data_IF_969671492701
#
_entry.id   IF_969671492701
#
_cell.length_a   1.000
_cell.length_b   1.000
_cell.length_c   1.000
_cell.angle_alpha   90.00
_cell.angle_beta   90.00
_cell.angle_gamma   90.00
#
_symmetry.space_group_name_H-M   'P 1'
#
loop_
_entity.id
_entity.type
_entity.pdbx_description
1 polymer ?
#
# COMPACT_ATOMS: atom_id res chain seq x y z
N UNK A 1 15.24 21.75 -5.17
CA UNK A 1 16.16 22.04 -3.87
C UNK A 1 18.11 21.60 -4.80
N UNK A 2 18.62 21.93 -5.63
CA UNK A 2 19.89 21.85 -5.64
C UNK A 2 19.60 20.78 -6.86
N UNK A 3 18.45 21.72 -7.87
CA UNK A 3 18.12 20.80 -9.14
C UNK A 3 17.57 19.74 -8.74
N UNK A 4 17.27 19.23 -7.67
CA UNK A 4 16.48 17.81 -7.55
C UNK A 4 14.96 18.07 -7.47
N UNK A 5 13.98 17.17 -7.99
CA UNK A 5 12.75 17.99 -7.62
C UNK A 5 11.70 17.42 -6.06
N UNK A 6 10.77 18.25 -5.22
CA UNK A 6 10.30 17.54 -4.37
C UNK A 6 8.82 17.23 -4.77
N UNK A 7 8.80 16.05 -4.27
CA UNK A 7 7.45 15.55 -4.48
C UNK A 7 6.45 14.98 -3.31
N UNK A 8 4.90 15.75 -3.78
CA UNK A 8 3.91 15.60 -2.63
C UNK A 8 2.79 14.41 -3.65
N UNK A 9 2.61 13.11 -3.01
CA UNK A 9 2.02 12.52 -3.60
C UNK A 9 0.54 12.52 -2.52
N UNK A 10 -0.30 12.30 -3.31
CA UNK A 10 -1.70 11.93 -2.50
C UNK A 10 -2.51 11.13 -2.99
N UNK A 11 -3.30 10.25 -1.69
CA UNK A 11 -4.52 9.34 -2.32
C UNK A 11 -3.74 8.19 -3.01
N UNK A 12 -3.05 8.27 -3.72
CA UNK A 12 -2.44 6.89 -4.25
C UNK A 12 -2.48 5.73 -3.84
N UNK A 13 -3.26 4.61 -4.67
CA UNK A 13 -3.59 3.03 -3.97
C UNK A 13 -3.02 2.05 -4.78
N UNK A 14 -2.14 1.11 -4.51
CA UNK A 14 -1.79 0.09 -5.00
C UNK A 14 -0.76 -0.15 -6.10
N UNK A 15 -0.47 1.30 -6.07
CA UNK A 15 1.48 1.64 -7.10
C UNK A 15 2.25 1.63 -6.51
N UNK A 16 3.44 0.95 -6.84
CA UNK A 16 4.92 1.30 -6.76
C UNK A 16 5.50 2.17 -7.73
N UNK A 17 6.25 3.32 -6.47
CA UNK A 17 6.67 4.47 -6.74
C UNK A 17 9.08 3.61 -6.79
N UNK A 18 9.42 3.62 -7.88
CA UNK A 18 10.25 3.31 -7.79
C UNK A 18 11.51 4.45 -8.26
N UNK A 19 12.99 4.07 -7.94
CA UNK A 19 14.00 4.73 -8.98
C UNK A 19 13.50 6.39 -8.50
N UNK A 20 13.11 6.91 -7.42
CA UNK A 20 13.28 8.05 -6.93
C UNK A 20 14.56 9.07 -6.56
N UNK A 21 14.60 10.32 -7.18
CA UNK A 21 16.41 10.71 -6.55
C UNK A 21 15.95 12.29 -6.54
N UNK A 22 15.33 12.42 -5.15
CA UNK A 22 14.73 13.27 -4.91
C UNK A 22 15.25 14.01 -3.03
N UNK A 23 15.10 15.29 -3.08
CA UNK A 23 15.67 16.02 -1.68
C UNK A 23 14.46 15.45 -0.78
N UNK A 24 12.74 15.44 -1.35
CA UNK A 24 11.84 15.81 -0.55
C UNK A 24 10.89 14.78 -1.12
N UNK A 25 10.26 13.59 -0.46
CA UNK A 25 8.87 13.01 -0.86
C UNK A 25 8.02 13.04 0.34
N UNK A 26 6.86 13.73 0.61
CA UNK A 26 5.52 13.30 0.99
C UNK A 26 4.40 12.27 0.05
N UNK A 27 4.56 11.39 0.83
CA UNK A 27 3.28 10.25 0.64
C UNK A 27 2.02 10.88 1.91
N UNK A 28 0.90 11.17 1.14
CA UNK A 28 -0.04 11.43 2.12
C UNK A 28 -1.53 10.79 1.88
N UNK A 29 -2.45 10.48 2.91
CA UNK A 29 -3.59 9.11 2.61
C UNK A 29 -3.22 8.14 1.16
N UNK A 30 -2.04 7.80 1.47
CA UNK A 30 -2.06 6.17 0.45
C UNK A 30 -2.13 5.33 1.13
N UNK A 31 -2.42 4.10 0.32
CA UNK A 31 -2.28 2.98 0.50
C UNK A 31 -1.77 1.67 -0.19
N UNK A 32 -1.59 0.72 0.38
CA UNK A 32 -0.34 -0.60 -0.53
C UNK A 32 0.37 0.19 -1.83
N UNK A 33 1.49 1.24 -1.42
CA UNK A 33 2.35 1.77 -1.82
C UNK A 33 4.06 0.62 -1.99
N UNK A 34 4.13 0.23 -2.62
CA UNK A 34 5.38 0.18 -3.00
C UNK A 34 6.41 1.37 -3.10
N UNK A 35 7.53 1.67 -1.79
CA UNK A 35 8.26 2.60 -2.27
C UNK A 35 9.55 2.07 -2.58
N UNK A 36 9.84 1.80 -3.34
CA UNK A 36 11.90 1.06 -3.28
C UNK A 36 13.14 1.71 -4.40
N UNK A 37 14.17 1.07 -3.55
CA UNK A 37 14.90 1.46 -5.00
C UNK A 37 15.52 3.06 -4.77
N UNK A 38 14.78 3.94 -4.21
CA UNK A 38 14.86 5.22 -3.99
C UNK A 38 16.26 6.34 -3.28
N UNK A 39 16.20 7.41 -4.24
CA UNK A 39 17.25 8.13 -2.66
C UNK A 39 16.43 9.36 -2.65
N UNK A 40 16.61 9.51 -1.46
CA UNK A 40 15.58 10.58 -0.70
C UNK A 40 17.02 11.00 0.58
N UNK A 41 17.80 12.95 -0.68
CA UNK A 41 19.15 13.27 0.28
C UNK A 41 18.75 14.47 -0.24
N UNK A 42 19.90 15.33 1.18
CA UNK A 42 20.04 16.78 0.87
C UNK A 42 18.83 17.54 1.32
N UNK A 43 17.97 16.95 2.29
CA UNK A 43 16.52 17.72 2.12
C UNK A 43 15.69 17.79 3.52
N UNK A 44 14.71 17.83 3.73
CA UNK A 44 13.44 17.80 4.66
C UNK A 44 13.85 16.43 5.20
N UNK A 45 12.74 15.88 4.73
CA UNK A 45 11.86 14.27 4.79
C UNK A 45 11.47 13.51 3.73
N UNK A 46 11.97 12.04 4.11
CA UNK A 46 10.92 11.30 3.55
C UNK A 46 9.37 11.35 4.58
N UNK A 47 8.37 12.04 4.04
CA UNK A 47 7.44 11.71 5.04
C UNK A 47 6.21 11.21 4.91
N UNK A 48 5.60 10.14 5.45
CA UNK A 48 4.12 9.47 5.26
C UNK A 48 3.51 10.11 6.32
N UNK A 49 2.48 10.45 5.73
CA UNK A 49 0.87 11.05 6.51
C UNK A 49 -0.12 10.35 6.01
N UNK A 50 -0.96 9.36 6.79
CA UNK A 50 -2.41 8.56 6.60
C UNK A 50 -1.77 7.43 5.76
N UNK A 51 -0.71 6.91 5.82
CA UNK A 51 -0.01 5.69 5.19
C UNK A 51 -0.29 4.57 5.41
N UNK A 52 -0.97 3.29 4.52
CA UNK A 52 -1.18 2.17 4.99
C UNK A 52 -0.91 1.40 4.06
N UNK A 53 -0.70 -0.25 4.80
CA UNK A 53 -0.51 -1.42 4.10
C UNK A 53 0.54 -1.21 2.87
N UNK A 54 1.99 -0.40 3.42
CA UNK A 54 3.00 -0.14 2.55
C UNK A 54 4.07 -0.61 2.54
N UNK A 55 5.23 -0.54 1.51
CA UNK A 55 6.67 -1.44 1.27
C UNK A 55 7.37 -0.20 1.12
N UNK A 56 8.27 -0.25 2.33
CA UNK A 56 9.44 0.64 1.78
C UNK A 56 10.65 -0.13 1.80
N UNK A 57 11.17 -0.40 0.54
CA UNK A 57 11.90 -1.64 0.39
C UNK A 57 13.66 -0.44 -0.52
N UNK A 58 14.63 -1.07 0.01
CA UNK A 58 15.52 -0.83 -0.83
C UNK A 58 15.79 0.60 -0.53
N UNK A 59 15.43 1.93 -0.21
CA UNK A 59 15.78 2.99 -0.26
C UNK A 59 17.03 3.45 0.58
N UNK A 60 17.71 4.26 0.07
CA UNK A 60 18.93 5.02 0.35
C UNK A 60 18.07 6.56 1.21
N UNK A 61 18.67 6.75 2.27
CA UNK A 61 17.91 8.12 2.89
C UNK A 61 19.41 8.75 3.70
N UNK A 62 19.66 9.77 3.35
CA UNK A 62 20.72 10.60 3.50
C UNK A 62 20.93 11.90 3.58
N UNK A 63 21.81 12.28 4.74
CA UNK A 63 22.01 13.74 4.33
C UNK A 63 20.76 14.65 4.46
N UNK A 64 20.06 13.82 5.50
CA UNK A 64 18.72 14.82 5.58
C UNK A 64 18.38 15.48 7.18
N UNK A 65 17.09 16.57 7.09
CA UNK A 65 17.23 17.18 8.48
C UNK A 65 16.10 16.13 9.46
N UNK A 66 15.64 15.06 8.80
CA UNK A 66 15.35 14.26 9.44
C UNK A 66 15.04 12.94 8.32
N UNK A 67 15.26 11.57 8.59
CA UNK A 67 15.38 10.34 7.30
C UNK A 67 13.91 10.28 7.18
N UNK A 68 13.31 9.41 7.46
CA UNK A 68 11.76 9.01 7.72
C UNK A 68 10.55 9.29 8.91
N UNK A 69 9.71 10.07 8.67
CA UNK A 69 8.88 10.49 9.74
C UNK A 69 7.46 9.92 9.08
N UNK A 70 7.06 9.31 9.89
CA UNK A 70 5.67 8.66 10.12
C UNK A 70 4.45 9.63 10.74
N UNK A 71 3.20 10.11 10.70
CA UNK A 71 2.18 10.72 11.07
C UNK A 71 0.96 9.88 11.31
N UNK A 72 0.51 9.17 11.73
CA UNK A 72 -0.89 8.15 11.38
C UNK A 72 -1.12 7.49 10.58
N UNK A 73 0.47 6.72 10.49
CA UNK A 73 0.70 6.03 9.14
C UNK A 73 1.34 4.26 10.12
N UNK A 74 0.15 3.52 9.44
CA UNK A 74 0.11 1.88 10.57
C UNK A 74 0.35 0.61 9.41
N UNK A 75 0.99 -0.48 9.86
CA UNK A 75 0.82 -1.21 9.29
C UNK A 75 1.84 -1.29 7.95
N UNK A 76 2.42 -0.66 7.86
CA UNK A 76 3.78 -0.65 7.23
C UNK A 76 5.49 -1.69 7.48
N UNK A 77 5.93 -1.81 6.35
CA UNK A 77 6.96 -2.64 6.22
C UNK A 77 8.12 -1.80 5.95
N UNK A 78 8.52 -1.52 6.47
CA UNK A 78 10.35 -0.41 6.02
C UNK A 78 11.23 -2.21 6.52
N UNK A 79 11.62 -2.35 4.80
CA UNK A 79 12.71 -3.32 5.01
C UNK A 79 14.01 -3.36 3.92
N UNK A 80 15.22 -3.33 4.30
CA UNK A 80 16.55 -3.27 3.45
C UNK A 80 17.01 -1.64 3.34
N UNK A 81 16.49 -0.86 4.50
CA UNK A 81 16.63 0.43 3.87
C UNK A 81 18.04 0.92 4.51
N UNK A 82 18.69 2.08 3.88
CA UNK A 82 20.42 2.51 4.34
C UNK A 82 19.45 3.55 4.69
N UNK A 83 20.37 4.11 6.24
CA UNK A 83 19.38 5.64 6.33
C UNK A 83 20.62 5.83 7.58
N UNK A 84 21.16 6.98 6.81
CA UNK A 84 22.67 7.29 6.98
C UNK A 84 22.80 8.78 7.23
N UNK A 85 23.36 9.54 8.03
CA UNK A 85 23.88 10.98 8.43
C UNK A 85 22.50 11.82 8.65
N UNK A 86 21.32 11.14 9.39
CA UNK A 86 19.89 11.96 9.29
C UNK A 86 19.95 12.25 10.55
N UNK A 87 19.45 14.16 10.90
CA UNK A 87 19.02 14.05 12.45
C UNK A 87 18.27 13.16 13.26
N UNK A 88 16.96 12.39 12.85
CA UNK A 88 16.51 11.36 13.09
C UNK A 88 16.57 10.48 11.73
N UNK A 89 16.82 8.60 12.01
CA UNK A 89 16.86 8.05 11.30
C UNK A 89 15.65 7.64 10.73
N UNK A 90 14.60 7.09 11.29
CA UNK A 90 12.94 7.03 11.64
C UNK A 90 12.55 7.60 12.91
N UNK A 91 11.55 8.20 12.38
CA UNK A 91 10.70 8.66 13.64
C UNK A 91 9.06 8.44 13.34
N UNK A 92 8.62 7.11 14.66
CA UNK A 92 7.51 6.76 13.98
C UNK A 92 6.36 8.00 15.60
N UNK A 93 5.68 8.26 15.22
CA UNK A 93 4.99 9.76 15.84
C UNK A 93 2.84 9.61 15.67
N UNK A 94 2.35 10.26 16.67
CA UNK A 94 1.34 10.34 16.39
C UNK A 94 0.20 9.18 15.48
N UNK A 95 0.35 7.69 16.60
CA UNK A 95 -0.92 6.82 16.58
C UNK A 95 -0.28 5.84 15.35
N UNK A 96 1.54 5.91 14.96
CA UNK A 96 1.66 5.00 14.15
C UNK A 96 1.90 3.56 14.20
N UNK A 97 1.01 3.00 14.46
CA UNK A 97 1.22 1.59 15.27
C UNK A 97 1.22 0.37 13.96
N UNK A 98 1.73 -0.51 14.74
CA UNK A 98 1.53 -2.55 14.13
C UNK A 98 2.60 -2.06 12.99
N UNK A 99 3.11 -1.36 12.83
CA UNK A 99 4.77 -1.32 11.97
C UNK A 99 5.80 -1.92 12.00
N UNK A 100 6.03 -2.84 11.04
CA UNK A 100 7.43 -3.96 11.00
C UNK A 100 8.31 -2.95 10.49
N UNK A 101 9.80 -3.03 11.12
CA UNK A 101 10.89 -2.37 10.79
C UNK A 101 11.90 -3.50 11.13
N UNK A 102 12.59 -4.42 9.77
CA UNK A 102 13.55 -4.88 9.56
C UNK A 102 14.29 -5.15 8.30
N UNK A 103 16.02 -5.55 8.89
CA UNK A 103 16.99 -5.68 7.92
C UNK A 103 17.27 -4.16 7.90
N UNK A 104 16.87 -3.57 8.36
CA UNK A 104 17.43 -1.41 8.27
C UNK A 104 18.99 -1.49 8.46
N UNK A 105 19.69 -0.42 7.93
CA UNK A 105 20.68 0.09 7.94
C UNK A 105 20.73 1.22 8.85
N UNK A 106 20.61 1.55 10.17
CA UNK A 106 20.74 3.27 10.90
C UNK A 106 22.58 3.33 11.17
N UNK A 107 22.77 4.36 10.17
CA UNK A 107 24.09 4.70 10.81
C UNK A 107 24.63 6.22 10.81
N UNK A 108 24.95 6.49 11.65
CA UNK A 108 25.73 8.05 12.01
C UNK A 108 24.36 9.00 11.63
N UNK A 109 23.09 8.55 12.71
CA UNK A 109 22.47 9.29 12.86
C UNK A 109 22.05 10.13 14.30
N UNK A 110 21.56 11.19 14.36
CA UNK A 110 21.77 11.65 15.49
C UNK A 110 20.67 11.06 16.53
N UNK A 111 19.68 10.74 16.25
CA UNK A 111 18.97 9.21 16.54
C UNK A 111 18.46 8.43 15.60
N UNK A 112 19.12 6.82 15.82
CA UNK A 112 18.57 6.27 14.92
C UNK A 112 17.15 5.71 14.38
N UNK A 113 16.43 5.54 15.41
CA UNK A 113 15.06 5.42 15.96
C UNK A 113 14.22 6.44 16.81
N UNK A 114 13.39 6.52 16.62
CA UNK A 114 12.34 7.37 17.59
C UNK A 114 11.28 7.49 17.52
N UNK A 115 10.37 6.47 18.61
CA UNK A 115 8.86 6.61 18.54
C UNK A 115 8.35 7.08 20.39
N UNK A 116 7.08 8.19 19.77
CA UNK A 116 6.29 8.46 20.64
C UNK A 116 5.07 8.87 19.94
N UNK A 117 4.10 7.91 21.07
CA UNK A 117 2.30 7.70 20.96
C UNK A 117 2.56 7.22 19.74
N UNK A 118 3.01 6.05 19.63
CA UNK A 118 2.99 5.12 18.34
C UNK A 118 3.25 3.84 19.83
N UNK A 119 2.61 2.62 18.58
CA UNK A 119 2.46 1.08 19.98
C UNK A 119 2.48 0.25 18.62
N UNK A 120 3.25 -1.36 19.32
CA UNK A 120 2.71 -2.55 18.92
C UNK A 120 3.71 -2.33 17.29
N UNK A 121 4.64 -2.09 17.05
CA UNK A 121 5.97 -1.75 16.50
C UNK A 121 6.42 -2.37 16.49
N UNK A 122 6.90 -3.98 15.64
CA UNK A 122 8.06 -4.70 15.64
C UNK A 122 9.02 -4.15 15.26
N UNK A 123 10.85 -3.90 15.79
CA UNK A 123 11.79 -3.00 15.22
C UNK A 123 12.59 -4.57 15.59
N UNK A 124 13.14 -5.56 14.61
CA UNK A 124 14.06 -6.62 14.55
C UNK A 124 15.04 -6.89 13.38
N UNK A 125 15.84 -7.07 13.74
CA UNK A 125 17.04 -7.59 12.99
C UNK A 125 17.26 -6.13 12.20
N UNK A 126 17.72 -4.91 12.61
CA UNK A 126 18.41 -3.63 11.88
C UNK A 126 19.69 -3.71 12.71
N UNK A 127 20.72 -3.18 12.14
CA UNK A 127 21.85 -2.66 12.18
C UNK A 127 21.95 -1.05 12.55
N UNK A 128 21.97 -1.06 14.07
CA UNK A 128 22.12 0.16 15.04
C UNK A 128 23.81 0.31 15.32
N UNK A 129 24.19 1.59 14.20
CA UNK A 129 25.73 1.83 14.18
C UNK A 129 26.42 3.22 14.42
N UNK A 130 26.63 3.69 15.14
CA UNK A 130 27.51 5.06 15.19
C UNK A 130 26.92 6.10 15.11
N UNK A 131 25.59 5.82 15.54
CA UNK A 131 23.95 6.84 15.94
C UNK A 131 24.32 7.60 17.51
N UNK A 132 24.27 8.67 17.20
CA UNK A 132 24.70 9.68 18.76
C UNK A 132 23.39 8.75 19.85
N UNK A 133 22.71 8.49 19.39
CA UNK A 133 21.37 7.45 20.57
C UNK A 133 20.91 6.19 19.50
N UNK A 134 21.15 5.73 19.68
CA UNK A 134 20.54 4.41 19.34
C UNK A 134 19.01 4.17 18.67
N UNK A 135 18.03 4.22 20.07
CA UNK A 135 16.85 3.97 19.63
C UNK A 135 16.25 4.81 20.88
N UNK A 136 14.94 5.70 20.76
CA UNK A 136 14.29 6.17 22.21
C UNK A 136 12.89 5.52 21.52
N UNK A 137 12.43 5.06 23.15
CA UNK A 137 10.80 4.59 22.82
C UNK A 137 10.34 5.69 24.14
N UNK A 138 9.66 6.47 24.15
CA UNK A 138 9.14 7.43 25.20
C UNK A 138 8.10 6.83 26.12
N UNK A 139 7.58 5.96 25.58
CA UNK A 139 6.51 5.56 26.35
C UNK A 139 5.91 3.84 26.42
N UNK A 140 6.70 3.24 25.53
CA UNK A 140 6.86 1.80 25.81
C UNK A 140 5.98 1.14 24.78
N UNK A 141 5.47 -0.03 24.71
CA UNK A 141 4.62 -1.06 23.82
C UNK A 141 5.15 -1.18 22.25
N UNK A 142 6.17 -1.06 22.40
CA UNK A 142 7.15 -1.32 21.33
C UNK A 142 7.99 -2.56 21.68
N UNK A 143 8.04 -3.93 20.23
CA UNK A 143 9.01 -4.67 20.57
C UNK A 143 10.03 -4.41 20.06
N UNK A 144 11.56 -4.42 20.02
CA UNK A 144 12.93 -4.61 19.62
C UNK A 144 13.55 -5.86 19.75
N UNK A 145 12.63 -7.09 19.76
CA UNK A 145 12.75 -8.03 18.86
C UNK A 145 11.56 -9.01 18.74
N UNK A 146 11.92 -10.16 17.48
CA UNK A 146 10.95 -10.96 16.52
C UNK A 146 10.59 -12.50 17.41
N UNK A 147 10.70 -11.89 18.85
CA UNK A 147 10.73 -13.46 19.43
C UNK A 147 12.01 -14.24 19.38
N UNK A 148 12.44 -14.43 17.95
CA UNK A 148 13.75 -15.09 17.13
C UNK A 148 14.96 -14.73 17.28
N UNK A 149 15.18 -13.02 17.13
CA UNK A 149 16.22 -12.44 17.51
C UNK A 149 15.66 -10.21 17.31
N UNK A 150 16.46 -10.18 18.36
CA UNK A 150 16.35 -8.62 18.14
C UNK A 150 17.40 -7.70 16.67
N UNK A 151 17.57 -6.56 17.46
CA UNK A 151 18.66 -6.04 16.15
C UNK A 151 20.01 -6.12 17.11
N UNK A 152 21.34 -5.47 15.44
CA UNK A 152 22.02 -5.45 16.04
C UNK A 152 22.78 -4.33 16.83
N UNK A 153 23.41 -3.93 17.96
CA UNK A 153 23.71 -2.14 18.26
C UNK A 153 25.16 -2.79 18.93
N UNK A 154 25.73 -1.31 17.93
CA UNK A 154 27.44 -1.44 17.95
C UNK A 154 28.09 -1.05 19.34
N UNK A 155 26.71 -0.23 20.37
CA UNK A 155 27.41 -0.59 21.86
C UNK A 155 26.86 -1.39 22.40
N UNK A 156 26.29 -2.72 21.95
CA UNK A 156 26.58 -3.36 22.61
C UNK A 156 27.26 -4.47 23.34
N UNK A 157 27.61 -4.38 24.47
CA UNK A 157 28.49 -5.19 25.52
C UNK A 157 28.07 -6.29 26.03
N UNK A 158 27.12 -7.15 26.11
CA UNK A 158 26.76 -8.32 26.84
C UNK A 158 26.91 -9.79 26.25
N UNK A 159 27.00 -11.00 26.88
CA UNK A 159 28.03 -11.72 26.69
C UNK A 159 27.03 -12.94 26.15
N UNK A 160 27.56 -13.53 25.16
CA UNK A 160 26.49 -14.70 24.25
C UNK A 160 27.49 -16.01 24.78
N UNK A 161 27.34 -17.16 25.80
CA UNK A 161 27.51 -17.60 26.38
C UNK A 161 27.47 -18.60 26.17
N UNK A 162 26.03 -19.12 25.29
CA UNK A 162 26.30 -20.39 24.62
C UNK A 162 26.56 -20.10 22.89
N UNK A 163 27.16 -19.30 22.76
CA UNK A 163 27.51 -19.06 21.71
C UNK A 163 26.47 -19.02 20.09
N UNK A 164 24.85 -18.94 20.56
CA UNK A 164 24.17 -19.16 19.49
C UNK A 164 24.46 -17.40 18.16
N UNK A 165 24.56 -16.63 18.51
CA UNK A 165 24.56 -15.32 18.02
C UNK A 165 23.50 -14.31 18.64
N UNK A 166 23.62 -14.37 19.90
CA UNK A 166 22.15 -14.09 20.55
C UNK A 166 22.78 -13.44 21.98
N UNK A 167 22.73 -12.39 21.74
CA UNK A 167 23.39 -11.77 23.56
C UNK A 167 22.02 -12.51 25.14
N UNK A 168 22.68 -12.59 25.71
CA UNK A 168 22.35 -13.55 26.63
C UNK A 168 21.68 -11.86 28.00
N UNK A 169 22.31 -10.62 27.78
CA UNK A 169 21.85 -9.99 28.30
C UNK A 169 20.53 -8.72 27.73
N UNK A 170 19.69 -8.35 28.06
CA UNK A 170 18.48 -7.47 27.24
C UNK A 170 19.09 -6.26 27.16
N UNK A 171 18.82 -5.42 26.01
CA UNK A 171 20.01 -4.42 25.52
C UNK A 171 18.48 -3.23 26.04
N UNK A 172 18.92 -2.60 26.79
CA UNK A 172 18.12 -1.11 27.16
C UNK A 172 17.78 -0.51 25.91
N UNK A 173 16.44 0.08 25.53
CA UNK A 173 15.65 1.18 24.74
C UNK A 173 16.12 2.46 25.71
N UNK A 174 16.16 3.75 25.23
CA UNK A 174 16.21 4.90 26.19
C UNK A 174 14.83 5.63 25.93
N UNK A 175 14.38 6.04 27.08
CA UNK A 175 13.03 6.54 26.87
C UNK A 175 12.24 6.01 28.37
N UNK A 176 11.29 6.65 29.10
CA UNK A 176 10.36 6.38 29.88
C UNK A 176 9.60 4.96 29.87
N UNK A 177 9.81 4.36 28.56
CA UNK A 177 8.80 3.20 28.31
C UNK A 177 9.58 2.46 29.38
N UNK A 178 10.27 1.96 28.90
CA UNK A 178 11.11 0.71 29.94
C UNK A 178 11.43 -0.36 28.92
N UNK A 179 11.31 -0.02 27.46
CA UNK A 179 11.34 -0.77 26.75
C UNK A 179 12.73 -1.33 26.40
N UNK A 180 13.33 -3.27 25.93
CA UNK A 180 14.16 -3.68 25.57
C UNK A 180 14.10 -4.04 24.67
N UNK A 181 15.40 -4.94 23.93
CA UNK A 181 15.41 -5.66 23.08
C UNK A 181 15.94 -6.76 23.83
N UNK A 182 14.93 -8.00 24.09
CA UNK A 182 15.95 -9.04 24.74
C UNK A 182 16.52 -9.82 24.43
N UNK A 183 16.51 -9.98 22.73
CA UNK A 183 17.41 -10.66 21.76
C UNK A 183 18.45 -10.19 21.20
N UNK A 184 18.98 -8.91 21.69
CA UNK A 184 20.56 -8.60 21.21
C UNK A 184 21.32 -9.05 20.26
N UNK A 185 21.59 -9.32 18.95
CA UNK A 185 22.29 -9.74 18.61
C UNK A 185 24.09 -9.57 18.43
N UNK A 186 24.49 -10.26 18.38
CA UNK A 186 26.25 -10.14 18.50
C UNK A 186 26.76 -9.63 17.33
N UNK A 187 26.44 -9.82 16.49
CA UNK A 187 26.94 -9.57 15.01
C UNK A 187 26.10 -8.70 14.24
N UNK A 188 26.48 -8.18 13.39
CA UNK A 188 25.61 -7.30 12.80
C UNK A 188 25.37 -7.90 10.99
N UNK A 189 23.99 -7.91 10.77
CA UNK A 189 23.36 -8.79 9.68
C UNK A 189 23.67 -7.90 8.10
N UNK A 190 24.48 -8.47 7.77
CA UNK A 190 24.85 -8.46 5.85
C UNK A 190 24.03 -8.99 5.34
N UNK A 191 22.85 -8.69 5.28
CA UNK A 191 21.40 -9.01 4.66
C UNK A 191 20.74 -10.65 4.54
N UNK A 192 22.08 -11.00 5.57
CA UNK A 192 21.49 -12.53 6.26
C UNK A 192 21.81 -12.56 7.65
N UNK A 193 21.13 -13.23 8.29
CA UNK A 193 20.80 -13.17 10.04
C UNK A 193 21.88 -14.22 10.49
N UNK A 194 22.72 -14.83 10.26
CA UNK A 194 23.61 -16.07 10.75
C UNK A 194 23.54 -16.47 12.17
N UNK A 195 22.32 -16.51 12.70
CA UNK A 195 22.37 -17.69 14.09
C UNK A 195 22.74 -19.02 13.72
N UNK A 196 23.40 -19.48 15.00
CA UNK A 196 23.86 -20.83 14.58
C UNK A 196 23.08 -21.71 15.30
N UNK A 197 22.27 -21.91 14.19
CA UNK A 197 21.07 -22.99 14.05
C UNK A 197 21.99 -24.44 15.01
N UNK A 198 20.68 -24.84 16.15
CA UNK A 198 21.27 -26.29 17.10
C UNK A 198 20.95 -26.97 16.03
N UNK A 199 21.85 -28.15 15.49
CA UNK A 199 21.40 -29.08 14.62
C UNK A 199 20.09 -30.00 14.56
N UNK A 200 19.32 -29.40 15.95
CA UNK A 200 17.57 -29.65 15.33
C UNK A 200 16.69 -28.97 15.35
N UNK A 201 17.33 -27.69 15.20
CA UNK A 201 16.40 -26.56 14.12
C UNK A 201 16.63 -26.46 12.88
N UNK A 202 18.01 -27.00 12.30
CA UNK A 202 18.02 -26.87 10.92
C UNK A 202 17.34 -27.83 10.18
N UNK A 203 16.80 -28.89 10.59
CA UNK A 203 15.77 -30.07 9.99
C UNK A 203 14.41 -29.22 10.44
N UNK A 204 13.93 -28.28 11.23
CA UNK A 204 12.49 -27.62 11.59
C UNK A 204 12.46 -26.66 10.55
N UNK A 205 13.89 -25.92 10.63
CA UNK A 205 14.07 -24.53 9.63
C UNK A 205 13.26 -24.76 8.19
N UNK A 206 14.60 -25.91 7.83
CA UNK A 206 13.90 -26.55 6.47
C UNK A 206 12.54 -27.32 6.07
N UNK A 207 12.04 -27.92 7.12
CA UNK A 207 10.68 -28.32 6.88
C UNK A 207 9.49 -26.99 7.33
N UNK A 208 10.07 -26.20 7.79
CA UNK A 208 8.94 -24.97 8.30
C UNK A 208 8.78 -23.81 6.47
N UNK A 209 10.38 -23.89 6.35
CA UNK A 209 10.62 -23.61 5.19
C UNK A 209 9.66 -24.06 3.72
N UNK A 210 10.21 -25.65 4.06
CA UNK A 210 9.54 -26.46 2.60
C UNK A 210 7.55 -26.14 2.95
N UNK A 211 7.11 -26.45 3.76
CA UNK A 211 6.48 -26.86 4.12
C UNK A 211 5.28 -24.89 4.12
N UNK A 212 5.89 -23.73 4.62
CA UNK A 212 5.84 -22.21 4.37
C UNK A 212 5.79 -22.11 2.81
N UNK A 213 6.41 -22.35 1.94
CA UNK A 213 6.77 -22.35 0.85
C UNK A 213 5.27 -22.88 0.40
N UNK A 214 5.24 -24.00 0.04
CA UNK A 214 4.41 -25.30 -0.56
C UNK A 214 3.21 -24.76 0.03
N UNK A 215 2.23 -23.96 1.43
CA UNK A 215 1.64 -23.23 1.75
C UNK A 215 1.25 -21.71 0.74
N UNK A 216 2.72 -21.43 1.18
CA UNK A 216 2.37 -20.03 0.28
C UNK A 216 2.28 -20.34 -1.52
N UNK A 217 2.76 -20.79 -1.70
CA UNK A 217 2.68 -21.27 -3.42
C UNK A 217 1.17 -21.42 -3.82
N UNK A 218 0.34 -22.69 -2.29
CA UNK A 218 -0.82 -22.69 -2.71
C UNK A 218 -1.67 -21.79 -2.60
N UNK A 219 -1.21 -21.19 -1.19
CA UNK A 219 -2.26 -19.93 -0.85
C UNK A 219 -2.23 -18.73 -2.39
N UNK A 220 -1.06 -18.71 -2.95
CA UNK A 220 -1.04 -17.90 -3.87
C UNK A 220 -1.72 -18.02 -4.94
N UNK A 221 -1.70 -19.59 -5.52
CA UNK A 221 -2.30 -20.36 -6.73
C UNK A 221 -4.08 -20.11 -6.43
N UNK A 222 -4.22 -20.69 -5.04
CA UNK A 222 -6.24 -20.36 -4.12
C UNK A 222 -6.25 -18.82 -4.52
N UNK A 223 -5.44 -17.85 -4.17
CA UNK A 223 -5.11 -16.46 -4.07
C UNK A 223 -6.12 -16.15 -5.87
N UNK A 224 -4.99 -16.94 -6.63
CA UNK A 224 -4.81 -16.37 -8.06
C UNK A 224 -6.16 -17.09 -8.43
N UNK A 225 -6.51 -18.13 -8.28
CA UNK A 225 -7.61 -19.01 -8.74
C UNK A 225 -9.21 -17.70 -8.30
N UNK A 226 -9.17 -17.37 -7.24
CA UNK A 226 -9.72 -17.03 -6.30
C UNK A 226 -10.18 -15.27 -7.06
N UNK A 227 -9.32 -15.04 -7.94
CA UNK A 227 -8.82 -13.35 -7.98
C UNK A 227 -9.54 -13.36 -8.86
N UNK A 228 -8.75 -14.42 -9.95
CA UNK A 228 -9.34 -14.74 -11.26
C UNK A 228 -10.97 -15.28 -11.77
N UNK A 229 -11.99 -16.09 -10.74
CA UNK A 229 -12.84 -16.61 -10.64
C UNK A 229 -13.81 -14.59 -10.30
N UNK A 230 -13.31 -13.88 -8.99
CA UNK A 230 -14.03 -12.46 -8.75
C UNK A 230 -13.78 -11.82 -10.42
N UNK A 231 -12.82 -12.00 -10.81
CA UNK A 231 -12.87 -10.62 -11.99
C UNK A 231 -13.86 -11.02 -13.50
N UNK A 232 -13.80 -12.27 -13.07
CA UNK A 232 -14.49 -12.83 -14.15
C UNK A 232 -15.80 -12.37 -13.93
N UNK A 233 -16.15 -12.98 -12.90
CA UNK A 233 -17.56 -12.78 -12.41
C UNK A 233 -18.01 -11.63 -12.27
N UNK A 234 -17.19 -10.45 -11.95
CA UNK A 234 -17.08 -9.42 -11.99
C UNK A 234 -17.56 -8.33 -13.52
N UNK A 235 -16.77 -9.14 -14.44
CA UNK A 235 -16.60 -8.81 -15.99
C UNK A 235 -18.26 -9.08 -16.49
N UNK A 236 -18.18 -10.38 -16.29
CA UNK A 236 -19.60 -10.98 -16.93
C UNK A 236 -20.88 -10.02 -15.60
N UNK A 237 -20.92 -10.04 -14.57
CA UNK A 237 -21.71 -8.83 -13.90
C UNK A 237 -21.69 -7.73 -14.93
N UNK A 238 -20.97 -6.96 -15.05
CA UNK A 238 -20.74 -5.56 -15.63
C UNK A 238 -21.44 -6.17 -17.35
N UNK A 239 -20.76 -6.74 -18.14
CA UNK A 239 -21.50 -7.13 -19.24
C UNK A 239 -23.18 -7.05 -19.10
N UNK A 240 -23.68 -7.74 -18.57
CA UNK A 240 -24.70 -7.97 -18.17
C UNK A 240 -25.38 -6.92 -17.61
N UNK A 241 -25.03 -6.34 -16.69
CA UNK A 241 -25.54 -5.15 -16.44
C UNK A 241 -25.64 -3.49 -17.67
N UNK A 242 -24.27 -3.62 -18.72
CA UNK A 242 -24.58 -3.13 -19.66
C UNK A 242 -25.37 -3.33 -20.89
N UNK A 243 -25.63 -5.42 -20.84
CA UNK A 243 -26.60 -5.51 -21.79
C UNK A 243 -28.11 -5.04 -21.07
N UNK A 244 -28.80 -5.47 -19.71
CA UNK A 244 -29.48 -4.84 -19.45
C UNK A 244 -30.12 -3.26 -19.31
N UNK A 245 -28.70 -2.19 -19.41
CA UNK A 245 -28.50 -0.93 -19.79
C UNK A 245 -29.07 -0.68 -20.84
N UNK A 246 -28.27 -1.29 -22.07
CA UNK A 246 -28.90 -1.40 -23.45
C UNK A 246 -30.46 -1.44 -23.86
N UNK A 247 -30.90 -2.55 -23.09
CA UNK A 247 -32.21 -3.48 -23.51
C UNK A 247 -33.21 -1.82 -22.66
N UNK A 248 -32.81 -1.80 -21.54
CA UNK A 248 -33.91 -0.71 -20.87
C UNK A 248 -34.24 0.82 -21.71
N UNK A 249 -32.72 1.46 -22.81
CA UNK A 249 -32.40 2.75 -22.75
C UNK A 249 -33.41 2.19 -24.36
N UNK A 250 -33.44 1.09 -25.21
CA UNK A 250 -33.97 0.82 -26.37
C UNK A 250 -35.47 0.68 -26.17
N UNK A 251 -35.97 0.12 -25.33
CA UNK A 251 -37.54 0.27 -24.66
C UNK A 251 -37.72 1.74 -24.70
N UNK A 252 -37.17 2.37 -23.99
CA UNK A 252 -37.80 3.39 -23.70
C UNK A 252 -37.66 4.52 -25.16
N UNK A 253 -36.53 4.70 -25.75
CA UNK A 253 -36.78 4.87 -27.17
C UNK A 253 -37.49 4.72 -28.37
N UNK A 254 -38.28 3.07 -28.26
CA UNK A 254 -38.97 2.64 -29.21
C UNK A 254 -40.22 3.04 -28.16
N UNK A 255 -41.18 3.40 -26.97
CA UNK A 255 -41.88 3.81 -26.59
C UNK A 255 -41.57 5.33 -26.77
N UNK A 256 -40.51 5.83 -26.93
CA UNK A 256 -41.12 7.12 -27.15
C UNK A 256 -41.52 7.48 -28.69
N UNK A 257 -40.97 6.32 -29.32
CA UNK A 257 -41.09 6.57 -31.14
C UNK A 257 -42.65 6.16 -31.25
N UNK A 258 -42.94 5.67 -30.30
CA UNK A 258 -44.21 4.67 -30.59
C UNK A 258 -45.16 6.12 -30.24
N UNK A 259 -45.23 7.04 -29.16
CA UNK A 259 -45.68 8.02 -28.69
C UNK A 259 -46.07 8.80 -30.05
N UNK A 260 -44.75 9.30 -30.00
CA UNK A 260 -44.60 9.75 -31.21
C UNK A 260 -45.66 10.20 -32.51
N UNK A 261 -45.28 8.43 -33.10
CA UNK A 261 -46.32 8.30 -34.14
C UNK A 261 -47.44 8.52 -33.97
N UNK A 262 -48.01 8.21 -32.16
CA UNK A 262 -49.41 8.19 -32.52
C UNK A 262 -50.14 9.23 -32.38
N UNK A 263 -49.53 10.48 -31.48
CA UNK A 263 -49.50 12.29 -31.17
C UNK A 263 -49.92 12.41 -33.20
N UNK A 264 -48.72 11.89 -34.25
CA UNK A 264 -48.59 12.52 -35.42
C UNK A 264 -50.15 12.22 -36.12
N UNK A 265 -50.34 11.00 -35.56
CA UNK A 265 -51.62 10.12 -36.41
C UNK A 265 -52.86 11.12 -35.72
N UNK A 266 -52.98 10.64 -34.36
CA UNK A 266 -53.85 11.88 -34.02
C UNK A 266 -54.56 13.10 -34.62
N UNK A 267 -53.48 14.31 -34.68
CA UNK A 267 -53.36 15.32 -35.38
C UNK A 267 -53.90 14.89 -36.45
N UNK A 268 -53.13 14.47 -37.86
CA UNK A 268 -53.96 14.59 -38.55
C UNK A 268 -54.95 13.77 -39.24
N UNK A 269 -55.95 12.82 -38.19
CA UNK A 269 -56.86 12.25 -38.22
C UNK A 269 -58.11 13.56 -38.04
N UNK A 270 -57.64 14.31 -36.41
CA UNK A 270 -58.34 15.63 -36.21
C UNK A 270 -58.28 16.20 -37.41
N UNK A 271 -57.45 16.88 -38.24
CA UNK A 271 -57.69 17.83 -39.81
C UNK A 271 -58.74 16.92 -40.88
N UNK A 272 -58.30 15.89 -40.81
CA UNK A 272 -59.45 15.05 -41.85
C UNK A 272 -60.97 15.38 -41.16
N UNK A 273 -61.12 15.31 -39.63
CA UNK A 273 -62.23 15.43 -39.55
C UNK A 273 -62.97 16.64 -39.42
N UNK A 274 -62.15 17.84 -39.46
CA UNK A 274 -62.45 19.04 -39.31
C UNK A 274 -62.92 19.70 -41.11
N UNK A 275 -62.26 19.00 -41.79
CA UNK A 275 -62.47 18.77 -43.57
C UNK A 275 -61.04 19.90 -44.15
N UNK A 276 -60.34 19.69 -43.16
CA UNK A 276 -59.13 20.82 -43.89
C UNK A 276 -58.38 19.96 -44.83
N UNK A 277 -58.12 19.13 -44.81
CA UNK A 277 -57.52 17.93 -46.10
C UNK A 277 -58.62 16.83 -46.11
N UNK A 278 -58.24 16.31 -48.10
CA UNK A 278 -58.97 15.37 -48.94
C UNK A 278 -58.92 14.17 -48.12
N UNK A 279 -59.22 12.93 -48.33
CA UNK A 279 -59.47 11.68 -47.72
C UNK A 279 -57.95 10.90 -48.65
N UNK A 280 -57.92 11.40 -49.88
CA UNK A 280 -56.60 11.38 -50.39
C UNK A 280 -55.22 11.48 -49.92
N UNK A 281 -55.07 12.80 -49.58
CA UNK A 281 -54.34 13.42 -48.53
C UNK A 281 -53.92 12.30 -47.21
N UNK A 282 -55.13 12.85 -46.13
CA UNK A 282 -55.18 11.62 -45.45
C UNK A 282 -54.54 10.43 -45.42
N UNK A 283 -54.65 9.40 -46.72
CA UNK A 283 -54.22 8.44 -46.59
C UNK A 283 -52.63 8.14 -47.08
N UNK A 284 -52.14 9.58 -47.82
CA UNK A 284 -51.04 9.59 -48.26
C UNK A 284 -50.35 9.91 -46.99
N UNK A 285 -50.59 11.08 -46.08
CA UNK A 285 -49.72 11.59 -44.91
C UNK A 285 -49.66 10.26 -43.63
N UNK A 286 -50.31 9.40 -44.05
CA UNK A 286 -50.41 7.96 -42.69
C UNK A 286 -49.81 7.07 -43.63
N UNK A 287 -50.21 6.66 -44.29
CA UNK A 287 -48.63 5.79 -44.66
C UNK A 287 -47.32 6.56 -44.83
N UNK A 288 -47.31 7.28 -45.17
CA UNK A 288 -45.77 8.50 -45.08
C UNK A 288 -45.27 8.31 -43.17
N UNK A 289 -46.39 8.55 -42.59
CA UNK A 289 -45.88 8.35 -40.87
C UNK A 289 -45.21 7.18 -40.77
N UNK A 290 -46.43 6.12 -41.18
CA UNK A 290 -46.38 5.04 -40.83
C UNK A 290 -44.93 3.94 -41.34
N UNK A 291 -44.67 4.09 -42.53
CA UNK A 291 -43.01 4.09 -43.17
C UNK A 291 -42.02 4.62 -42.89
N UNK A 292 -41.75 6.04 -41.95
CA UNK A 292 -40.89 6.44 -41.54
C UNK A 292 -41.13 5.59 -39.79
N UNK A 293 -41.91 5.22 -39.20
CA UNK A 293 -41.66 5.03 -37.72
C UNK A 293 -40.64 3.32 -38.39
N UNK A 294 -41.35 2.71 -39.18
CA UNK A 294 -40.71 1.43 -39.54
C UNK A 294 -39.49 1.47 -40.05
N UNK A 295 -38.82 2.39 -40.55
CA UNK A 295 -37.38 2.35 -41.04
C UNK A 295 -36.85 2.39 -39.54
N UNK A 296 -35.72 1.34 -39.81
CA UNK A 296 -34.40 0.98 -38.79
C UNK A 296 -33.13 1.95 -39.09
N UNK A 297 -33.15 2.59 -38.39
CA UNK A 297 -31.54 3.39 -38.73
C UNK A 297 -31.04 2.57 -37.97
#
# INVERSE_FOLDING_TARGET
VEGKRAYFLYNLKNTILELFNTTHLTLAFCDNITLRSSVISEGDFLRLINVTNSLLLENHIVNTAGGIRLSHASNNLFSRNSITNNGEGLFLSNFSHTNSVQHNNFTNNGIGVRVIHSTDNILSQNNFVGNRVQAVDAQGGNNFNNSVIGNYWDDYTGRDTDENGIGDTPYNILGEGGSKDYLPAIHPGNGEWNMKANAFDSLWIGLFFGIVSMVAIGLVETHKWVTSGKDIVEEERRRFHSQEYRKQYMNQYLNQKRRNLQNKLNKLKQEFTKGNISRELYNALKRRYVRRYNRRE
#
